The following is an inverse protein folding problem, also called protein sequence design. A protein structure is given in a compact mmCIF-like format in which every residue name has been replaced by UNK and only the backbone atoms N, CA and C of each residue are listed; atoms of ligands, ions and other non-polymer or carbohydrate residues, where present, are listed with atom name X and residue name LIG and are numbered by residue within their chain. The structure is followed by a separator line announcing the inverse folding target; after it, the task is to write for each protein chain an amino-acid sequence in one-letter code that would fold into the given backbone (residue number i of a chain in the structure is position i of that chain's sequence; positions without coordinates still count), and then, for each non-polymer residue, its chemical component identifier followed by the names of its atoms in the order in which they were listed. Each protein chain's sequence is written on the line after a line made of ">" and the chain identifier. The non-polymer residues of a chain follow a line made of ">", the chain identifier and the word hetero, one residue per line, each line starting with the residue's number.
data_IF_927385139140
#
_entry.id   IF_927385139140
#
_cell.length_a   1.000
_cell.length_b   1.000
_cell.length_c   1.000
_cell.angle_alpha   90.00
_cell.angle_beta   90.00
_cell.angle_gamma   90.00
#
_symmetry.space_group_name_H-M   'P 1'
#
loop_
_entity.id
_entity.type
_entity.pdbx_description
1 polymer ?
#
# COMPACT_ATOMS: atom_id res chain seq x y z
N UNK A 1 -35.85 69.12 35.36
CA UNK A 1 -36.84 69.25 33.85
C UNK A 1 -36.74 69.34 33.09
N UNK A 2 -36.47 68.62 31.97
CA UNK A 2 -36.84 68.66 30.31
C UNK A 2 -35.59 68.03 29.89
N UNK A 3 -35.94 67.36 28.92
CA UNK A 3 -35.64 65.94 27.90
C UNK A 3 -35.00 66.48 26.83
N UNK A 4 -34.69 65.67 25.88
CA UNK A 4 -34.14 65.56 24.62
C UNK A 4 -32.05 65.34 24.33
N UNK A 5 -31.82 64.43 23.72
CA UNK A 5 -32.03 63.44 22.60
C UNK A 5 -31.43 62.31 22.61
N UNK A 6 -31.82 60.95 22.03
CA UNK A 6 -30.95 59.63 22.01
C UNK A 6 -29.81 60.02 20.43
N UNK A 7 -28.67 59.30 20.79
CA UNK A 7 -28.19 59.02 19.75
C UNK A 7 -27.32 57.10 20.12
N UNK A 8 -28.05 56.75 19.33
CA UNK A 8 -27.62 55.07 18.80
C UNK A 8 -26.91 55.21 18.59
N UNK A 9 -25.84 54.21 19.67
CA UNK A 9 -24.26 53.49 19.21
C UNK A 9 -25.01 51.92 19.30
N UNK A 10 -25.46 51.20 18.26
CA UNK A 10 -25.33 49.73 18.52
C UNK A 10 -23.83 49.52 18.23
N UNK A 11 -23.03 48.97 18.82
CA UNK A 11 -21.68 48.31 18.76
C UNK A 11 -21.68 46.86 19.08
N UNK A 12 -22.33 46.20 18.52
CA UNK A 12 -22.38 44.46 18.69
C UNK A 12 -21.36 44.01 19.51
N UNK A 13 -20.67 43.79 20.40
CA UNK A 13 -19.62 43.08 20.71
C UNK A 13 -19.72 41.29 20.33
N UNK A 14 -18.99 41.43 19.39
CA UNK A 14 -18.87 39.55 18.62
C UNK A 14 -17.93 39.22 19.56
N UNK A 15 -18.21 38.32 20.93
CA UNK A 15 -17.50 37.20 21.76
C UNK A 15 -17.31 36.15 20.98
N UNK A 16 -15.85 35.99 20.66
CA UNK A 16 -14.94 35.27 19.93
C UNK A 16 -15.45 34.12 20.68
N UNK A 17 -16.20 33.15 20.53
CA UNK A 17 -15.85 31.53 20.91
C UNK A 17 -14.97 30.70 20.19
N UNK A 18 -13.75 30.58 21.31
CA UNK A 18 -12.59 29.59 20.82
C UNK A 18 -13.27 28.00 21.23
N UNK A 19 -13.39 27.46 19.76
CA UNK A 19 -13.74 26.16 20.18
C UNK A 19 -11.88 25.53 20.78
N UNK A 20 -12.34 24.78 22.00
CA UNK A 20 -11.30 24.51 22.45
C UNK A 20 -11.10 22.56 21.79
N UNK A 21 -9.59 23.13 20.51
CA UNK A 21 -9.71 22.02 19.89
C UNK A 21 -9.13 20.46 20.75
N UNK A 22 -10.19 19.93 20.95
CA UNK A 22 -9.30 18.45 21.75
C UNK A 22 -7.87 17.96 20.93
N UNK A 23 -6.71 17.98 21.53
CA UNK A 23 -5.60 16.99 20.66
C UNK A 23 -6.03 15.74 20.36
N UNK A 24 -6.87 15.54 19.25
CA UNK A 24 -7.02 14.13 18.60
C UNK A 24 -5.30 13.59 18.24
N UNK A 25 -5.19 12.82 19.15
CA UNK A 25 -3.79 12.22 18.19
C UNK A 25 -4.13 11.45 16.70
N UNK A 26 -4.08 11.89 15.48
CA UNK A 26 -4.10 11.81 14.37
C UNK A 26 -3.28 10.42 14.67
N UNK A 27 -3.91 8.99 14.14
CA UNK A 27 -2.97 8.10 14.18
C UNK A 27 -2.20 8.52 13.03
N UNK A 28 -0.92 7.39 12.84
CA UNK A 28 0.03 7.98 11.24
C UNK A 28 -0.69 8.25 10.42
N UNK A 29 -0.85 8.83 9.93
CA UNK A 29 -1.09 8.55 8.07
C UNK A 29 -0.38 7.61 7.44
N UNK A 30 -0.92 6.80 6.80
CA UNK A 30 -0.48 5.62 5.77
C UNK A 30 0.49 6.31 4.62
N UNK A 31 0.62 7.67 4.34
CA UNK A 31 1.17 8.40 3.81
C UNK A 31 2.80 8.77 4.39
N UNK A 32 2.80 8.91 5.86
CA UNK A 32 4.03 9.25 6.20
C UNK A 32 4.90 8.18 6.55
N UNK A 33 4.81 6.74 6.70
CA UNK A 33 5.39 5.68 6.67
C UNK A 33 5.76 5.19 5.39
N UNK A 34 4.99 5.45 4.69
CA UNK A 34 5.24 5.41 2.92
C UNK A 34 6.41 5.96 2.27
N UNK A 35 6.19 7.39 3.08
CA UNK A 35 7.42 8.17 1.92
C UNK A 35 8.65 7.78 3.01
N UNK A 36 8.52 7.75 4.23
CA UNK A 36 10.08 7.15 4.94
C UNK A 36 10.40 6.32 4.41
N UNK A 37 9.63 4.62 3.92
CA UNK A 37 10.11 3.35 3.79
C UNK A 37 10.70 3.78 2.38
N UNK A 38 10.39 4.23 1.36
CA UNK A 38 10.91 4.99 -0.34
C UNK A 38 11.76 5.47 0.02
N UNK A 39 12.34 6.52 0.99
CA UNK A 39 13.30 7.26 1.38
C UNK A 39 14.55 6.56 2.36
N UNK A 40 14.24 5.32 2.67
CA UNK A 40 15.29 4.40 3.37
C UNK A 40 15.82 3.51 2.28
N UNK A 41 14.71 3.41 1.31
CA UNK A 41 15.04 2.07 0.24
C UNK A 41 15.86 3.35 -0.92
N UNK A 42 15.71 4.77 -1.10
CA UNK A 42 16.30 5.30 -2.14
C UNK A 42 17.99 5.62 -1.57
N UNK A 43 17.87 5.43 -0.73
CA UNK A 43 19.23 6.00 0.55
C UNK A 43 20.13 4.61 0.35
N UNK A 44 19.53 2.83 0.59
CA UNK A 44 20.00 1.48 0.60
C UNK A 44 20.56 1.51 -0.49
N UNK A 45 19.55 1.51 -2.04
CA UNK A 45 19.82 0.88 -2.96
C UNK A 45 20.10 2.07 -4.29
N UNK A 46 20.53 3.74 -4.06
CA UNK A 46 20.98 4.94 -4.35
C UNK A 46 20.11 5.13 -5.87
N UNK A 47 18.67 4.55 -5.81
CA UNK A 47 17.71 5.11 -6.84
C UNK A 47 16.57 5.74 -5.95
N UNK A 48 16.30 7.05 -7.12
CA UNK A 48 15.55 8.32 -6.19
C UNK A 48 14.25 7.53 -5.83
N UNK A 49 14.39 8.74 -4.57
CA UNK A 49 12.51 8.13 -4.32
C UNK A 49 11.15 8.16 -4.36
N UNK A 50 11.48 9.71 -5.63
CA UNK A 50 10.34 9.70 -6.93
C UNK A 50 10.15 8.27 -7.81
N UNK A 51 11.24 7.80 -8.21
CA UNK A 51 11.61 7.00 -9.32
C UNK A 51 10.62 5.54 -8.50
N UNK A 52 11.08 5.14 -7.05
CA UNK A 52 10.43 3.89 -6.34
C UNK A 52 8.97 4.61 -6.09
N UNK A 53 8.42 5.55 -5.79
CA UNK A 53 7.33 6.09 -5.70
C UNK A 53 6.23 6.17 -7.25
N UNK A 54 6.68 6.53 -7.96
CA UNK A 54 6.48 6.86 -9.85
C UNK A 54 5.78 4.99 -9.77
N UNK A 55 7.12 4.34 -9.48
CA UNK A 55 6.83 2.97 -10.29
C UNK A 55 6.03 1.63 -9.05
N UNK A 56 6.10 2.10 -7.73
CA UNK A 56 4.88 1.62 -7.18
C UNK A 56 3.47 1.66 -7.03
N UNK A 57 3.44 3.36 -7.70
CA UNK A 57 2.08 3.48 -8.22
C UNK A 57 1.73 3.32 -9.60
N UNK A 58 2.42 3.00 -10.44
CA UNK A 58 2.46 2.34 -11.62
C UNK A 58 2.13 0.92 -11.78
N UNK A 59 2.56 -0.16 -10.88
CA UNK A 59 2.31 -1.58 -10.57
C UNK A 59 1.32 -1.98 -9.70
N UNK A 60 0.89 -0.63 -8.78
CA UNK A 60 -0.25 -1.22 -7.79
C UNK A 60 -1.40 -0.39 -7.57
N UNK A 61 -0.44 0.85 -7.65
CA UNK A 61 -1.26 2.25 -6.79
C UNK A 61 -1.22 2.25 -5.49
N UNK A 62 0.04 1.88 -5.41
CA UNK A 62 0.94 1.56 -3.99
C UNK A 62 -0.47 0.97 -2.63
N UNK A 63 -1.10 -0.06 -4.04
CA UNK A 63 -2.09 -1.54 -2.97
C UNK A 63 -1.12 -2.23 -2.60
N UNK A 64 -0.82 -2.46 -0.99
CA UNK A 64 -0.57 -3.73 -0.65
C UNK A 64 -1.26 -4.89 -0.62
N UNK A 65 -2.28 -5.26 -0.78
CA UNK A 65 -2.94 -6.96 -1.07
C UNK A 65 -3.19 -6.80 0.68
N UNK A 66 -2.77 -6.40 1.85
CA UNK A 66 -3.07 -6.39 3.05
C UNK A 66 -1.90 -8.07 3.06
N UNK A 67 -1.16 -8.31 2.26
CA UNK A 67 -0.20 -8.42 2.62
C UNK A 67 -1.07 -10.46 1.72
N UNK A 68 -1.64 -10.18 1.23
CA UNK A 68 -2.23 -11.65 0.09
C UNK A 68 -1.82 -11.39 -1.29
N UNK A 69 -1.87 -12.26 -2.03
CA UNK A 69 -1.42 -12.15 -3.19
C UNK A 69 -2.84 -11.43 -4.35
N UNK A 70 -2.12 -10.54 -5.67
CA UNK A 70 -3.20 -10.26 -6.48
C UNK A 70 -3.81 -11.34 -7.37
N UNK A 71 -4.65 -11.56 -7.90
CA UNK A 71 -4.53 -12.61 -8.97
C UNK A 71 -4.11 -13.07 -9.73
N UNK A 72 -2.67 -12.57 -10.28
CA UNK A 72 -1.71 -12.07 -10.86
C UNK A 72 -0.22 -13.08 -10.20
N UNK A 73 -0.49 -13.69 -8.87
CA UNK A 73 0.44 -13.25 -7.89
C UNK A 73 0.75 -12.60 -7.32
N UNK A 74 0.98 -11.34 -7.43
CA UNK A 74 1.95 -9.96 -7.22
C UNK A 74 1.34 -10.08 -5.58
N UNK A 75 2.49 -9.37 -5.06
CA UNK A 75 2.56 -8.87 -3.70
C UNK A 75 3.19 -7.33 -3.24
N UNK A 76 2.02 -6.48 -1.85
CA UNK A 76 2.92 -4.80 -2.34
C UNK A 76 2.70 -4.00 -3.20
N UNK A 77 3.16 -2.91 -2.87
CA UNK A 77 2.90 -1.76 -3.71
C UNK A 77 4.35 -1.88 -5.05
N UNK A 78 4.85 -2.97 -4.85
CA UNK A 78 5.73 -3.13 -5.95
C UNK A 78 5.52 -4.45 -6.73
N UNK A 79 4.07 -5.40 -6.37
CA UNK A 79 3.82 -6.11 -6.79
C UNK A 79 4.87 -7.56 -7.84
N UNK A 80 5.14 -7.47 -6.75
CA UNK A 80 6.10 -8.81 -6.52
C UNK A 80 5.85 -9.83 -6.70
N UNK A 81 6.36 -10.41 -7.63
CA UNK A 81 5.48 -12.15 -7.53
C UNK A 81 6.05 -13.25 -6.78
N UNK A 82 5.04 -14.07 -6.55
CA UNK A 82 5.33 -15.66 -6.18
C UNK A 82 4.58 -16.26 -6.37
N UNK A 83 4.32 -17.18 -7.71
CA UNK A 83 3.55 -17.50 -7.98
C UNK A 83 3.40 -19.31 -7.34
N UNK A 84 4.61 -19.57 -6.89
CA UNK A 84 4.55 -21.16 -6.42
C UNK A 84 3.46 -20.70 -4.93
N UNK A 85 3.78 -20.10 -4.37
CA UNK A 85 3.07 -19.42 -2.97
C UNK A 85 1.76 -19.31 -3.58
N UNK A 86 1.22 -18.51 -4.41
CA UNK A 86 0.03 -17.84 -4.70
C UNK A 86 -0.41 -18.78 -5.14
N UNK A 87 0.18 -19.75 -6.01
CA UNK A 87 -0.87 -21.41 -5.96
C UNK A 87 -1.45 -22.43 -5.04
N UNK A 88 -0.42 -22.01 -4.28
CA UNK A 88 -1.15 -22.87 -3.06
C UNK A 88 -2.52 -22.27 -2.41
N UNK A 89 -2.21 -20.38 -2.46
CA UNK A 89 -3.29 -20.38 -1.55
C UNK A 89 -4.99 -19.99 -2.44
N UNK A 90 -4.93 -19.48 -4.05
CA UNK A 90 -5.59 -19.98 -4.82
C UNK A 90 -6.14 -21.42 -4.44
N UNK A 91 -7.09 -21.91 -3.50
CA UNK A 91 -8.37 -22.86 -3.32
C UNK A 91 -8.91 -22.79 -4.39
N UNK A 92 -9.80 -23.78 -5.14
CA UNK A 92 -10.47 -23.95 -6.18
C UNK A 92 -11.72 -23.64 -5.35
N UNK A 93 -11.80 -21.99 -5.69
CA UNK A 93 -12.94 -21.22 -5.84
C UNK A 93 -13.64 -21.00 -7.12
N UNK A 94 -13.03 -21.38 -8.28
CA UNK A 94 -13.36 -21.69 -9.43
C UNK A 94 -13.88 -23.14 -9.82
N UNK A 95 -15.41 -23.31 -10.22
CA UNK A 95 -15.56 -24.58 -10.48
C UNK A 95 -15.15 -24.83 -11.73
N UNK A 96 -16.19 -25.49 -12.52
CA UNK A 96 -15.56 -26.24 -14.19
C UNK A 96 -16.48 -24.93 -15.13
N UNK A 97 -16.90 -24.20 -14.59
CA UNK A 97 -17.80 -23.14 -15.14
C UNK A 97 -17.49 -21.97 -15.51
N UNK A 98 -17.29 -21.34 -16.88
CA UNK A 98 -16.89 -20.34 -17.41
C UNK A 98 -17.33 -19.27 -16.48
N UNK A 99 -16.37 -18.41 -16.29
CA UNK A 99 -16.09 -17.12 -15.50
C UNK A 99 -16.48 -16.15 -16.26
N UNK A 100 -17.32 -15.61 -17.72
CA UNK A 100 -18.03 -15.25 -17.91
C UNK A 100 -19.47 -14.94 -17.36
N UNK A 101 -20.13 -16.49 -16.65
CA UNK A 101 -20.98 -16.64 -15.92
C UNK A 101 -22.70 -16.15 -16.44
N UNK A 102 -22.33 -17.01 -18.33
CA UNK A 102 -23.34 -17.30 -19.22
C UNK A 102 -23.18 -19.02 -19.79
N UNK A 103 -24.31 -19.33 -19.73
CA UNK A 103 -24.47 -20.78 -20.39
C UNK A 103 -24.40 -20.49 -22.08
N UNK A 104 -25.36 -19.23 -22.44
CA UNK A 104 -25.04 -18.59 -24.25
C UNK A 104 -24.04 -18.88 -25.11
N UNK A 105 -22.64 -19.35 -24.50
CA UNK A 105 -22.22 -19.37 -25.22
C UNK A 105 -20.71 -20.67 -25.21
N UNK A 106 -20.29 -21.11 -26.12
CA UNK A 106 -19.57 -22.12 -25.87
C UNK A 106 -18.21 -21.80 -24.82
N UNK A 107 -17.96 -22.88 -23.53
CA UNK A 107 -17.10 -22.86 -22.71
C UNK A 107 -15.59 -22.88 -23.24
N UNK A 108 -14.90 -21.29 -22.92
CA UNK A 108 -14.02 -21.74 -23.22
C UNK A 108 -12.69 -22.40 -22.15
N UNK A 109 -11.71 -23.36 -22.75
CA UNK A 109 -10.95 -23.72 -21.79
C UNK A 109 -9.51 -23.23 -22.20
N UNK A 110 -8.88 -22.49 -21.03
CA UNK A 110 -7.70 -22.36 -21.16
C UNK A 110 -6.50 -23.06 -22.01
N UNK A 111 -5.78 -22.25 -22.79
CA UNK A 111 -4.78 -23.13 -23.47
C UNK A 111 -3.37 -23.56 -23.01
N UNK A 112 -2.94 -24.50 -22.76
CA UNK A 112 -1.77 -24.75 -22.07
C UNK A 112 -0.75 -23.86 -22.15
N UNK A 113 0.13 -23.30 -20.97
CA UNK A 113 1.18 -22.88 -20.80
C UNK A 113 1.96 -22.64 -21.80
N UNK A 114 2.51 -22.01 -22.47
CA UNK A 114 3.56 -21.61 -23.39
C UNK A 114 4.72 -22.55 -22.34
N UNK A 115 5.32 -23.09 -23.19
CA UNK A 115 6.51 -23.91 -22.34
C UNK A 115 7.68 -22.82 -22.32
N UNK A 116 8.61 -22.19 -21.40
CA UNK A 116 9.37 -21.75 -21.55
C UNK A 116 9.96 -20.43 -20.64
N UNK A 117 8.48 -20.33 -20.05
CA UNK A 117 8.78 -18.96 -19.18
C UNK A 117 9.49 -19.20 -17.55
N UNK A 118 10.67 -18.75 -18.04
CA UNK A 118 11.76 -18.81 -16.74
C UNK A 118 10.93 -19.21 -15.11
N UNK A 119 10.81 -19.78 -14.34
CA UNK A 119 10.52 -19.90 -12.80
C UNK A 119 11.05 -18.47 -12.12
N UNK A 120 12.15 -18.22 -12.12
CA UNK A 120 12.95 -17.14 -11.80
C UNK A 120 11.67 -15.88 -11.95
N UNK A 121 11.36 -16.10 -13.18
CA UNK A 121 10.68 -15.03 -13.68
C UNK A 121 9.37 -14.55 -12.91
N UNK A 122 8.81 -15.70 -11.82
CA UNK A 122 7.33 -15.64 -11.68
C UNK A 122 7.74 -15.70 -9.64
N UNK A 123 8.99 -15.42 -9.74
CA UNK A 123 9.24 -15.84 -8.47
C UNK A 123 10.38 -14.32 -7.67
N UNK A 124 9.42 -13.24 -7.80
CA UNK A 124 10.62 -11.98 -7.51
C UNK A 124 10.60 -11.40 -6.27
N UNK A 125 9.61 -12.09 -5.16
CA UNK A 125 9.42 -11.89 -3.71
C UNK A 125 10.66 -12.38 -3.09
N UNK A 126 11.38 -13.47 -3.80
CA UNK A 126 12.63 -14.07 -3.49
C UNK A 126 14.08 -13.82 -3.83
N UNK A 127 14.13 -12.80 -5.20
CA UNK A 127 14.96 -12.16 -5.51
C UNK A 127 14.87 -10.77 -4.42
N UNK A 128 14.11 -9.98 -4.16
CA UNK A 128 13.63 -8.94 -3.51
C UNK A 128 14.24 -9.62 -1.47
N UNK A 129 13.81 -10.07 -1.30
CA UNK A 129 13.95 -10.89 0.13
C UNK A 129 15.63 -10.76 0.15
N UNK A 130 16.39 -11.54 -0.74
CA UNK A 130 18.02 -11.60 -0.93
C UNK A 130 18.45 -10.36 -1.20
N UNK A 131 17.92 -9.62 -1.98
CA UNK A 131 18.38 -8.35 -1.58
C UNK A 131 18.48 -7.77 -1.17
N UNK A 132 17.13 -7.26 -0.25
CA UNK A 132 17.33 -6.73 1.07
C UNK A 132 17.51 -7.16 2.76
N UNK A 133 18.15 -8.48 2.52
CA UNK A 133 18.35 -9.19 3.37
C UNK A 133 17.56 -9.71 4.61
N UNK A 134 16.27 -9.94 3.85
CA UNK A 134 15.24 -10.34 4.78
C UNK A 134 14.94 -12.22 4.14
N UNK A 135 13.12 -11.98 5.19
CA UNK A 135 12.81 -12.94 4.63
C UNK A 135 12.15 -12.99 3.84
N UNK A 136 11.39 -13.99 2.50
CA UNK A 136 10.53 -13.52 1.96
C UNK A 136 8.86 -13.99 2.30
N UNK A 137 8.73 -13.70 3.40
CA UNK A 137 7.49 -14.11 4.27
C UNK A 137 7.14 -12.49 5.13
N UNK A 138 8.48 -11.56 5.14
CA UNK A 138 8.04 -10.42 5.85
C UNK A 138 8.09 -9.41 4.22
N UNK A 139 8.63 -10.16 3.26
CA UNK A 139 8.55 -9.09 2.02
C UNK A 139 7.00 -8.98 1.30
N UNK A 140 6.57 -10.34 1.20
CA UNK A 140 4.84 -10.20 1.49
C UNK A 140 4.00 -9.53 2.32
N UNK A 141 4.08 -9.71 3.76
CA UNK A 141 3.03 -8.91 4.58
C UNK A 141 4.08 -7.65 4.97
N UNK A 142 4.68 -7.27 4.74
CA UNK A 142 5.61 -5.83 5.64
C UNK A 142 5.93 -5.12 4.32
N UNK A 143 6.01 -4.81 3.61
CA UNK A 143 6.49 -4.70 2.06
C UNK A 143 7.01 -2.75 2.19
N UNK A 144 6.69 -2.49 2.70
CA UNK A 144 6.99 -1.07 3.39
C UNK A 144 7.77 -0.47 4.84
N UNK A 145 8.35 -1.89 5.33
CA UNK A 145 9.17 -1.84 6.45
C UNK A 145 10.52 -0.86 6.45
N UNK A 146 10.79 -0.02 6.66
CA UNK A 146 12.34 0.31 6.51
C UNK A 146 13.39 -0.28 7.75
N UNK A 147 14.44 -1.21 7.21
CA UNK A 147 14.94 -1.94 8.08
C UNK A 147 16.95 -0.92 8.00
N UNK A 148 16.81 -0.45 8.71
CA UNK A 148 17.75 0.37 9.41
C UNK A 148 18.32 0.45 10.78
N UNK A 149 17.45 0.78 11.97
CA UNK A 149 17.54 1.48 12.78
C UNK A 149 17.15 0.41 13.90
N UNK A 150 16.41 -1.31 13.80
CA UNK A 150 16.09 -1.70 14.81
C UNK A 150 17.07 -2.83 15.31
N UNK A 151 18.04 -3.02 13.81
CA UNK A 151 18.54 -4.09 13.80
C UNK A 151 19.83 -3.70 15.06
N UNK A 152 20.11 -2.52 14.84
CA UNK A 152 21.47 -1.98 15.46
C UNK A 152 21.07 -1.87 16.76
N UNK A 153 19.86 -1.20 17.44
CA UNK A 153 19.22 -1.37 18.80
C UNK A 153 19.11 -3.07 19.69
N UNK A 154 19.32 -3.76 18.75
CA UNK A 154 19.05 -5.31 19.36
C UNK A 154 20.76 -5.93 19.41
N UNK A 155 21.83 -5.45 19.08
CA UNK A 155 23.02 -5.79 19.24
C UNK A 155 23.97 -4.86 19.77
N UNK A 156 23.18 -4.29 20.87
CA UNK A 156 23.99 -3.49 22.16
C UNK A 156 23.34 -4.27 23.54
#
# INVERSE_FOLDING_TARGET
>A
MSRILAVVATAASLALLLPSAGTATAAPSPSSDRQQAYDAAAAEFGVPAEVLLGVSYLESQWNTYAGTPSVAAGYGPMHLTDFATANTVKGAEFDDSDGRGDDSRPTLHPAPAPTGVPAAALQTVQQAAQLAGVDAAAVRSEPARPRLVERLSQSV
#
